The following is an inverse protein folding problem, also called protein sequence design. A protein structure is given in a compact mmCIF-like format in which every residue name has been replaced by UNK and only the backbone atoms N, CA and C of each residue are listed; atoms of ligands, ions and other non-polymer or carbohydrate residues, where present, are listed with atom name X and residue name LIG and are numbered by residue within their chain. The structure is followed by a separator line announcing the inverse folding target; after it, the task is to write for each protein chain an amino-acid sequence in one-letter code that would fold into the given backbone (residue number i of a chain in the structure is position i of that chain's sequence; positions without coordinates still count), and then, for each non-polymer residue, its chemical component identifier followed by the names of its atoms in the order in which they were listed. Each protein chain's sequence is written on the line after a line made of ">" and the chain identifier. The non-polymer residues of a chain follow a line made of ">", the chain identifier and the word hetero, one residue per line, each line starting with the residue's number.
data_IF_551188118299
#
_entry.id   IF_551188118299
#
_cell.length_a   1.000
_cell.length_b   1.000
_cell.length_c   1.000
_cell.angle_alpha   90.00
_cell.angle_beta   90.00
_cell.angle_gamma   90.00
#
_symmetry.space_group_name_H-M   'P 1'
#
loop_
_entity.id
_entity.type
_entity.pdbx_description
1 polymer ?
#
# COMPACT_ATOMS: atom_id res chain seq x y z
N UNK A 1 -49.49 3.48 33.02
CA UNK A 1 -48.86 4.90 33.21
C UNK A 1 -49.29 5.86 32.18
N UNK A 2 -49.99 7.06 32.11
CA UNK A 2 -49.95 7.72 30.96
C UNK A 2 -48.84 8.25 30.97
N UNK A 3 -47.84 7.95 30.22
CA UNK A 3 -46.28 8.88 29.78
C UNK A 3 -47.20 10.75 29.29
N UNK A 4 -46.59 11.58 30.23
CA UNK A 4 -46.78 12.59 29.98
C UNK A 4 -46.19 13.53 28.55
N UNK A 5 -46.26 13.43 27.50
CA UNK A 5 -46.08 14.07 26.26
C UNK A 5 -44.54 14.68 26.50
N UNK A 6 -45.00 15.74 26.99
CA UNK A 6 -43.77 16.51 27.76
C UNK A 6 -42.48 15.98 28.46
N UNK A 7 -42.38 15.25 28.54
CA UNK A 7 -41.62 13.94 29.73
C UNK A 7 -41.10 13.21 28.59
N UNK A 8 -41.99 12.70 27.37
CA UNK A 8 -41.36 12.26 25.94
C UNK A 8 -40.14 12.62 24.97
N UNK A 9 -41.07 14.09 24.91
CA UNK A 9 -40.39 14.54 24.20
C UNK A 9 -38.80 15.12 24.58
N UNK A 10 -38.74 15.35 25.78
CA UNK A 10 -37.60 15.91 26.78
C UNK A 10 -36.77 14.54 26.91
N UNK A 11 -36.74 13.21 26.82
CA UNK A 11 -36.07 12.03 26.65
C UNK A 11 -35.61 12.06 24.82
N UNK A 12 -36.66 12.51 24.43
CA UNK A 12 -36.23 12.51 22.71
C UNK A 12 -34.89 13.87 22.40
N UNK A 13 -35.29 14.86 23.04
CA UNK A 13 -34.04 16.01 22.70
C UNK A 13 -33.07 15.42 23.34
N UNK A 14 -33.03 14.85 24.60
CA UNK A 14 -31.69 14.62 25.50
C UNK A 14 -31.04 13.82 25.16
N UNK A 15 -31.77 12.57 24.16
CA UNK A 15 -30.95 11.45 23.62
C UNK A 15 -30.36 12.06 22.40
N UNK A 16 -30.81 12.66 21.60
CA UNK A 16 -30.36 13.81 20.20
C UNK A 16 -29.22 14.35 20.56
N UNK A 17 -29.26 15.04 21.67
CA UNK A 17 -27.92 15.94 21.55
C UNK A 17 -26.63 15.03 22.31
N UNK A 18 -26.87 13.62 22.97
CA UNK A 18 -26.08 13.18 23.00
C UNK A 18 -25.06 12.10 21.89
N UNK A 19 -26.42 11.40 21.12
CA UNK A 19 -26.26 10.99 19.83
C UNK A 19 -25.57 11.85 18.91
N UNK A 20 -26.09 13.13 18.61
CA UNK A 20 -25.18 13.69 17.77
C UNK A 20 -23.43 14.47 18.23
N UNK A 21 -23.80 14.81 19.57
CA UNK A 21 -21.98 15.07 20.03
C UNK A 21 -21.12 13.90 19.49
N UNK A 22 -21.51 12.55 19.96
CA UNK A 22 -20.92 11.15 19.43
C UNK A 22 -20.56 11.38 17.92
N UNK A 23 -21.63 11.15 17.13
CA UNK A 23 -21.36 11.35 15.38
C UNK A 23 -20.85 12.24 14.55
N UNK A 24 -20.63 13.95 15.62
CA UNK A 24 -19.97 14.65 15.13
C UNK A 24 -18.43 14.67 15.47
N UNK A 25 -17.78 13.94 17.15
CA UNK A 25 -16.62 14.47 17.32
C UNK A 25 -16.38 13.03 16.30
N UNK A 26 -17.02 11.90 15.72
CA UNK A 26 -15.75 10.77 14.94
C UNK A 26 -15.79 11.31 13.47
N UNK A 27 -16.65 12.30 13.21
CA UNK A 27 -16.58 12.65 11.99
C UNK A 27 -15.47 14.09 12.21
N UNK A 28 -15.48 15.05 12.75
CA UNK A 28 -14.75 15.53 13.16
C UNK A 28 -13.11 15.45 13.23
N UNK A 29 -13.02 13.86 14.01
CA UNK A 29 -11.58 13.18 14.24
C UNK A 29 -11.34 12.72 12.80
N UNK A 30 -12.02 12.10 12.15
CA UNK A 30 -11.62 11.72 11.07
C UNK A 30 -11.25 12.88 9.70
N UNK A 31 -11.39 13.89 10.03
CA UNK A 31 -11.80 14.59 9.19
C UNK A 31 -10.01 15.15 9.64
N UNK A 32 -9.90 15.61 10.88
CA UNK A 32 -8.85 16.40 11.64
C UNK A 32 -7.40 15.38 11.48
N UNK A 33 -7.67 14.03 11.53
CA UNK A 33 -6.19 13.15 10.89
C UNK A 33 -6.07 12.80 9.59
N UNK A 34 -7.20 13.13 9.04
CA UNK A 34 -6.84 13.42 7.23
C UNK A 34 -6.32 14.98 7.09
N UNK A 35 -6.48 15.66 7.74
CA UNK A 35 -5.82 17.04 7.98
C UNK A 35 -4.23 16.92 7.61
N UNK A 36 -3.99 15.94 8.94
CA UNK A 36 -2.69 15.89 9.66
C UNK A 36 -1.97 15.01 8.76
N UNK A 37 -2.18 13.87 7.60
CA UNK A 37 -1.90 12.77 6.94
C UNK A 37 -1.59 13.28 5.30
N UNK A 38 -1.69 14.71 5.42
CA UNK A 38 -2.05 15.77 3.83
C UNK A 38 -0.21 16.17 4.02
N UNK A 39 0.30 16.33 5.36
CA UNK A 39 1.66 16.83 5.02
C UNK A 39 2.62 15.41 5.26
N UNK A 40 2.73 13.79 4.76
CA UNK A 40 3.14 13.14 4.96
C UNK A 40 4.07 12.85 3.35
N UNK A 41 5.18 13.60 3.45
CA UNK A 41 5.99 13.53 2.26
C UNK A 41 6.16 12.21 1.60
N UNK A 42 6.00 11.89 0.42
CA UNK A 42 6.04 10.75 -0.27
C UNK A 42 7.56 9.94 0.01
N UNK A 43 7.15 8.87 0.89
CA UNK A 43 8.08 7.72 1.22
C UNK A 43 8.80 7.23 -0.02
N UNK A 44 9.20 8.22 -0.66
CA UNK A 44 10.97 7.96 -1.56
C UNK A 44 11.75 7.33 -1.10
N UNK A 45 11.18 6.01 -0.20
CA UNK A 45 12.68 5.07 0.08
C UNK A 45 12.64 4.23 -0.93
N UNK A 46 13.80 4.11 -1.77
CA UNK A 46 13.92 3.46 -3.17
C UNK A 46 14.05 2.30 -2.52
N UNK A 47 14.51 1.80 -1.51
CA UNK A 47 14.75 0.37 -1.04
C UNK A 47 13.31 -0.19 -1.26
N UNK A 48 11.97 0.28 -1.45
CA UNK A 48 11.22 -0.78 -1.29
C UNK A 48 10.49 -1.44 -2.91
N UNK A 49 10.81 -0.28 -3.82
CA UNK A 49 10.45 -0.21 -5.37
C UNK A 49 11.58 -1.52 -5.77
N UNK A 50 13.19 -1.81 -5.28
CA UNK A 50 13.61 -3.11 -5.58
C UNK A 50 13.11 -4.55 -4.87
N UNK A 51 12.08 -4.18 -4.35
CA UNK A 51 11.69 -5.44 -3.49
C UNK A 51 10.56 -5.80 -4.32
N UNK A 52 9.83 -4.81 -5.00
CA UNK A 52 8.38 -5.11 -5.40
C UNK A 52 8.95 -5.41 -7.23
N UNK A 53 9.41 -5.11 -7.73
CA UNK A 53 10.38 -5.67 -8.67
C UNK A 53 11.38 -7.10 -8.68
N UNK A 54 11.00 -7.63 -7.83
CA UNK A 54 11.45 -9.23 -7.69
C UNK A 54 10.17 -9.93 -7.88
N UNK A 55 9.62 -9.88 -9.43
CA UNK A 55 9.13 -10.91 -9.96
C UNK A 55 9.46 -12.30 -9.11
N UNK A 56 8.55 -13.36 -8.42
CA UNK A 56 8.73 -14.55 -8.00
C UNK A 56 9.34 -15.10 -9.44
N UNK A 57 10.35 -15.03 -10.27
CA UNK A 57 11.00 -15.78 -10.90
C UNK A 57 11.61 -17.09 -10.14
N UNK A 58 10.97 -18.33 -10.39
CA UNK A 58 11.43 -19.34 -10.18
C UNK A 58 12.99 -19.24 -10.58
N UNK A 59 13.31 -19.87 -9.28
CA UNK A 59 14.81 -20.03 -9.20
C UNK A 59 15.66 -20.98 -9.96
N UNK A 60 15.89 -20.24 -11.70
CA UNK A 60 16.19 -20.95 -12.43
C UNK A 60 17.50 -21.63 -12.06
N UNK A 61 16.99 -23.18 -12.87
CA UNK A 61 17.71 -24.18 -13.20
C UNK A 61 19.16 -23.48 -13.06
N UNK A 62 20.36 -23.56 -12.56
CA UNK A 62 21.40 -23.53 -12.75
C UNK A 62 22.16 -24.40 -13.95
N UNK A 63 21.61 -23.26 -14.82
CA UNK A 63 22.62 -23.59 -15.90
C UNK A 63 23.77 -23.95 -15.99
N UNK A 64 24.89 -24.75 -16.08
CA UNK A 64 26.42 -24.97 -15.96
C UNK A 64 26.36 -24.82 -17.59
N UNK A 65 27.11 -23.23 -17.95
CA UNK A 65 27.58 -23.14 -19.79
C UNK A 65 28.50 -24.14 -19.35
N UNK A 66 29.55 -24.60 -20.43
CA UNK A 66 29.96 -25.17 -20.68
C UNK A 66 31.42 -24.26 -21.43
N UNK A 67 32.53 -24.44 -21.02
CA UNK A 67 33.58 -23.31 -21.29
C UNK A 67 34.25 -23.23 -22.08
N UNK A 68 34.37 -24.75 -22.57
CA UNK A 68 34.87 -24.89 -23.75
C UNK A 68 34.06 -24.47 -24.93
N UNK A 69 32.90 -24.45 -25.15
CA UNK A 69 32.02 -23.74 -26.44
C UNK A 69 32.32 -22.58 -26.06
N UNK A 70 32.02 -21.13 -25.15
CA UNK A 70 32.89 -19.97 -25.03
C UNK A 70 33.57 -19.58 -25.43
N UNK A 71 35.08 -20.36 -25.49
CA UNK A 71 36.39 -20.12 -25.72
C UNK A 71 36.28 -20.12 -27.32
N UNK A 72 35.39 -21.21 -27.69
CA UNK A 72 35.26 -21.38 -29.18
C UNK A 72 34.51 -20.24 -30.05
N UNK A 73 33.46 -20.09 -29.29
CA UNK A 73 32.68 -19.15 -29.98
C UNK A 73 33.58 -17.94 -29.45
N UNK A 74 34.34 -17.40 -28.97
CA UNK A 74 35.13 -16.36 -28.99
C UNK A 74 36.33 -16.16 -29.72
N UNK A 75 37.04 -17.40 -29.59
CA UNK A 75 37.64 -17.44 -30.66
C UNK A 75 37.49 -17.49 -32.39
N UNK A 76 36.27 -17.72 -32.48
CA UNK A 76 35.38 -18.00 -34.21
C UNK A 76 35.11 -16.14 -34.04
N UNK A 77 34.60 -15.23 -33.34
CA UNK A 77 34.50 -13.76 -33.56
C UNK A 77 35.68 -13.27 -33.65
N UNK A 78 37.20 -13.45 -32.82
CA UNK A 78 38.47 -12.72 -32.79
C UNK A 78 38.91 -13.39 -34.24
N UNK A 79 38.54 -14.64 -34.75
CA UNK A 79 39.20 -15.48 -35.80
C UNK A 79 39.04 -14.51 -36.98
N UNK A 80 37.60 -13.86 -37.06
CA UNK A 80 36.64 -13.30 -38.20
C UNK A 80 36.28 -14.14 -39.56
N UNK A 81 36.15 -15.77 -39.04
CA UNK A 81 35.40 -16.58 -39.93
C UNK A 81 33.84 -16.03 -39.93
N UNK A 82 33.54 -14.89 -40.77
CA UNK A 82 32.17 -14.70 -41.32
C UNK A 82 31.49 -15.92 -42.24
N UNK A 83 30.91 -16.65 -41.92
CA UNK A 83 30.49 -17.42 -42.48
C UNK A 83 29.10 -18.21 -41.94
#
# INVERSE_FOLDING_TARGET
>A
MKINPTVAFTLILLTLMIGSGIVSSSWGYAIGRQALTGVRQPETRPANAVIANRSDGKKGELVFLDEDKIINDVNNRITGDSN
#
